data_IF_239419163242
#
_entry.id   IF_239419163242
#
_cell.length_a   1.000
_cell.length_b   1.000
_cell.length_c   1.000
_cell.angle_alpha   90.00
_cell.angle_beta   90.00
_cell.angle_gamma   90.00
#
_symmetry.space_group_name_H-M   'P 1'
#
loop_
_entity.id
_entity.type
_entity.pdbx_description
1 polymer ?
#
# COMPACT_ATOMS: atom_id res chain seq x y z
N UNK A 1 -6.35 1.76 19.71
CA UNK A 1 -6.26 1.72 18.40
C UNK A 1 -5.08 2.13 17.90
N UNK A 2 -4.23 0.99 16.84
CA UNK A 2 -3.03 2.13 16.21
C UNK A 2 -3.51 3.11 15.57
N UNK A 3 -2.34 3.51 15.69
CA UNK A 3 -2.35 5.56 14.54
C UNK A 3 -2.03 4.57 12.98
N UNK A 4 -2.93 4.63 12.06
CA UNK A 4 -2.38 4.66 10.26
C UNK A 4 -1.70 5.72 10.29
N UNK A 5 -0.49 5.10 9.20
CA UNK A 5 0.43 5.69 8.93
C UNK A 5 -0.37 7.10 7.98
N UNK A 6 -0.07 8.10 8.40
CA UNK A 6 -0.45 9.50 7.20
C UNK A 6 0.26 9.66 6.15
N UNK A 7 -0.40 9.99 4.82
CA UNK A 7 0.29 10.57 3.66
C UNK A 7 -0.48 11.82 3.26
N UNK A 8 0.20 12.59 2.83
CA UNK A 8 -0.44 13.62 1.96
C UNK A 8 -1.36 13.90 0.53
N UNK A 9 -2.48 14.32 0.45
CA UNK A 9 -2.98 14.11 -1.08
C UNK A 9 -1.86 14.14 -2.04
N UNK A 10 -2.08 13.27 -3.22
CA UNK A 10 -0.93 13.64 -4.54
C UNK A 10 0.44 13.63 -4.03
N UNK A 11 0.73 12.80 -3.00
CA UNK A 11 2.07 12.78 -3.00
C UNK A 11 2.40 11.07 -2.74
N UNK A 12 3.50 10.58 -4.08
CA UNK A 12 4.62 9.29 -3.53
C UNK A 12 4.71 9.12 -2.56
N UNK A 13 4.95 7.33 -2.25
CA UNK A 13 6.06 7.31 -1.13
C UNK A 13 6.27 5.75 -1.72
N UNK A 14 7.43 5.44 -0.81
CA UNK A 14 7.81 4.00 -0.87
C UNK A 14 7.36 2.88 0.72
N UNK A 15 7.01 1.99 0.22
CA UNK A 15 6.74 0.88 1.33
C UNK A 15 7.82 0.03 1.11
N UNK A 16 8.60 -0.44 2.03
CA UNK A 16 9.41 -1.74 2.26
C UNK A 16 8.88 -3.06 2.72
N UNK A 17 9.01 -3.74 1.92
CA UNK A 17 8.47 -5.27 2.20
C UNK A 17 9.74 -5.96 2.78
N UNK A 18 9.62 -6.80 3.68
CA UNK A 18 11.11 -7.72 4.30
C UNK A 18 10.42 -8.96 4.27
N UNK A 19 10.64 -10.19 4.10
CA UNK A 19 9.91 -11.26 3.58
C UNK A 19 11.08 -12.22 4.43
N UNK A 20 10.84 -12.82 5.30
CA UNK A 20 11.54 -13.84 6.18
C UNK A 20 10.90 -15.05 6.26
N UNK A 21 11.70 -16.39 6.67
CA UNK A 21 11.15 -18.13 6.76
C UNK A 21 11.12 -18.18 8.36
N UNK A 22 10.51 -19.29 9.11
CA UNK A 22 10.28 -19.12 10.81
C UNK A 22 11.34 -19.30 10.92
N UNK A 23 13.15 -19.25 10.36
CA UNK A 23 14.09 -19.51 11.07
C UNK A 23 14.95 -17.86 10.86
N UNK A 24 14.30 -17.01 10.16
CA UNK A 24 14.63 -15.60 9.63
C UNK A 24 15.58 -15.56 8.61
N UNK A 25 15.28 -16.79 8.00
CA UNK A 25 16.19 -16.78 6.63
C UNK A 25 15.42 -15.95 5.57
N UNK A 26 16.08 -15.06 4.26
CA UNK A 26 15.49 -14.34 3.69
C UNK A 26 14.90 -15.10 2.65
N UNK A 27 13.45 -14.97 2.39
CA UNK A 27 12.81 -15.97 1.44
C UNK A 27 12.36 -14.81 0.35
N UNK A 28 12.41 -15.20 -1.06
CA UNK A 28 12.15 -14.61 -2.40
C UNK A 28 10.86 -15.28 -2.79
N UNK A 29 9.82 -14.68 -3.47
CA UNK A 29 8.69 -15.32 -4.09
C UNK A 29 9.12 -15.55 -5.55
N UNK A 30 8.48 -16.35 -6.08
CA UNK A 30 8.27 -16.67 -8.08
C UNK A 30 7.92 -15.34 -8.24
N UNK A 31 6.73 -14.89 -7.97
CA UNK A 31 5.81 -13.84 -8.03
C UNK A 31 5.46 -12.90 -6.96
N UNK A 32 5.25 -11.17 -7.08
CA UNK A 32 4.84 -10.57 -6.41
C UNK A 32 4.34 -9.18 -6.58
N UNK A 33 2.74 -8.80 -6.28
CA UNK A 33 2.41 -8.24 -6.77
C UNK A 33 1.69 -6.96 -5.40
N UNK A 34 0.93 -6.60 -5.95
CA UNK A 34 0.31 -5.51 -5.25
C UNK A 34 -0.86 -4.40 -5.60
N UNK A 35 -2.00 -3.88 -5.08
CA UNK A 35 -3.06 -3.45 -5.36
C UNK A 35 -3.66 -2.22 -4.40
N UNK A 36 -4.08 -1.58 -4.39
CA UNK A 36 -4.51 -0.12 -3.78
C UNK A 36 -5.97 0.30 -3.89
N UNK A 37 -6.46 -0.09 -3.05
CA UNK A 37 -8.27 0.38 -2.76
C UNK A 37 -8.73 1.90 -1.74
N UNK A 38 -9.93 2.18 -2.02
CA UNK A 38 -10.36 3.12 -1.13
C UNK A 38 -11.48 2.43 -0.77
N UNK A 39 -11.38 2.47 1.19
CA UNK A 39 -12.17 1.64 1.42
C UNK A 39 -13.38 2.04 1.63
N UNK A 40 -13.61 3.33 1.35
CA UNK A 40 -15.24 3.99 1.97
C UNK A 40 -15.56 3.79 0.37
N UNK A 41 -14.82 4.49 -0.68
CA UNK A 41 -15.88 3.76 -2.26
C UNK A 41 -16.21 2.76 -3.18
N UNK A 42 -14.70 1.74 -2.39
CA UNK A 42 -14.81 0.62 -2.82
C UNK A 42 -14.00 0.60 -4.39
N UNK A 43 -13.49 1.91 -4.37
CA UNK A 43 -12.68 2.23 -5.75
C UNK A 43 -11.11 1.59 -5.95
N UNK A 44 -10.84 0.93 -7.04
CA UNK A 44 -9.58 0.21 -7.40
C UNK A 44 -8.81 1.81 -7.91
N UNK A 45 -7.61 1.81 -6.96
CA UNK A 45 -6.79 3.18 -7.44
C UNK A 45 -5.59 2.60 -8.30
N UNK A 46 -5.28 1.65 -7.58
CA UNK A 46 -3.85 0.79 -8.70
C UNK A 46 -4.22 -0.40 -8.78
N UNK A 47 -4.22 -1.05 -10.12
CA UNK A 47 -4.62 -2.40 -10.40
C UNK A 47 -3.42 -3.45 -9.48
N UNK A 48 -3.63 -4.48 -10.06
CA UNK A 48 -2.50 -5.65 -9.38
C UNK A 48 -0.74 -5.34 -10.35
N UNK A 49 -0.07 -4.67 -10.01
CA UNK A 49 1.34 -4.21 -10.09
C UNK A 49 1.68 -5.11 -9.78
N UNK A 50 3.46 -5.51 -10.48
CA UNK A 50 3.95 -6.54 -10.59
C UNK A 50 5.14 -5.53 -9.45
N UNK A 51 6.57 -5.76 -8.34
CA UNK A 51 6.93 -5.91 -7.90
C UNK A 51 8.03 -6.56 -7.64
N UNK A 52 9.33 -6.55 -7.63
CA UNK A 52 10.22 -7.16 -7.31
C UNK A 52 10.63 -7.38 -6.24
N UNK A 53 10.98 -8.70 -5.12
CA UNK A 53 11.61 -9.14 -4.06
C UNK A 53 12.93 -9.85 -3.94
N UNK A 54 14.37 -9.22 -3.98
CA UNK A 54 15.09 -9.80 -3.78
C UNK A 54 15.60 -10.10 -2.80
N UNK A 55 16.06 -11.45 -2.41
CA UNK A 55 16.96 -12.07 -0.85
C UNK A 55 15.99 -11.28 -0.22
N UNK A 56 14.83 -11.36 0.05
CA UNK A 56 13.97 -11.09 1.31
C UNK A 56 13.14 -9.89 1.44
N UNK A 57 13.94 -9.04 0.63
CA UNK A 57 13.94 -7.30 0.71
C UNK A 57 12.55 -6.84 -0.72
N UNK A 58 11.99 -6.41 -0.61
CA UNK A 58 11.50 -5.36 -1.66
C UNK A 58 10.97 -4.24 -1.51
N UNK A 59 10.75 -3.22 -2.41
CA UNK A 59 10.16 -2.22 -2.38
C UNK A 59 8.97 -1.70 -3.16
N UNK A 60 7.74 -1.67 -2.54
CA UNK A 60 6.60 -0.84 -3.85
C UNK A 60 6.91 0.58 -3.57
N UNK A 61 6.64 0.86 -5.15
CA UNK A 61 6.49 2.53 -5.00
C UNK A 61 5.08 3.07 -5.09
N UNK A 62 4.60 3.55 -3.98
CA UNK A 62 2.94 3.82 -3.69
C UNK A 62 2.63 5.11 -5.00
N UNK A 63 2.10 5.15 -6.08
CA UNK A 63 2.33 6.54 -7.14
C UNK A 63 1.19 7.44 -6.43
N UNK A 64 1.23 8.51 -7.02
CA UNK A 64 0.42 10.07 -6.52
C UNK A 64 -0.84 9.55 -6.78
N UNK A 65 -1.31 9.03 -8.11
CA UNK A 65 -2.97 8.03 -7.89
C UNK A 65 -3.21 8.04 -7.35
N UNK A 66 -2.51 6.90 -6.25
CA UNK A 66 -3.19 6.02 -4.81
C UNK A 66 -3.50 6.90 -4.05
N UNK A 67 -2.70 7.77 -3.94
CA UNK A 67 -2.84 8.76 -3.05
C UNK A 67 -3.86 10.20 -3.43
N UNK A 68 -4.14 10.18 -4.37
CA UNK A 68 -5.50 10.99 -4.67
C UNK A 68 -6.75 11.16 -4.18
N UNK A 69 -7.27 12.22 -3.32
CA UNK A 69 -8.78 12.11 -2.63
C UNK A 69 -10.04 11.86 -3.87
N UNK A 70 -10.53 10.90 -3.48
CA UNK A 70 -11.76 10.51 -4.64
C UNK A 70 -13.18 11.55 -4.15
N UNK A 71 -12.83 11.48 -2.91
CA UNK A 71 -14.65 12.15 -2.20
C UNK A 71 -13.99 13.24 -1.51
N UNK A 72 -14.23 14.63 -2.34
CA UNK A 72 -13.63 16.03 -2.07
C UNK A 72 -13.74 16.71 -0.66
N UNK A 73 -15.05 16.11 -0.01
CA UNK A 73 -16.01 16.57 0.99
C UNK A 73 -14.86 16.25 2.63
N UNK A 74 -14.37 14.63 2.16
CA UNK A 74 -13.74 14.05 3.29
C UNK A 74 -11.95 14.42 3.58
N UNK A 75 -11.79 14.69 4.59
CA UNK A 75 -11.06 15.25 5.45
C UNK A 75 -9.67 14.37 5.54
N UNK A 76 -9.85 13.24 5.25
CA UNK A 76 -9.17 12.24 5.39
C UNK A 76 -9.92 10.79 4.91
N UNK A 77 -8.95 9.95 3.90
CA UNK A 77 -9.49 8.70 3.35
C UNK A 77 -8.75 7.65 3.82
N UNK A 78 -9.08 6.42 3.97
CA UNK A 78 -8.48 5.30 4.09
C UNK A 78 -8.21 4.41 3.12
N UNK A 79 -7.08 3.85 2.99
CA UNK A 79 -6.60 3.42 1.91
C UNK A 79 -6.10 1.75 2.22
N UNK A 80 -6.78 0.54 1.53
CA UNK A 80 -5.77 -0.43 1.72
C UNK A 80 -4.42 -0.72 1.01
N UNK A 81 -3.47 -1.22 0.88
CA UNK A 81 -2.58 -1.56 0.01
C UNK A 81 -2.62 -3.70 0.06
N UNK A 82 -2.79 -3.88 -0.86
CA UNK A 82 -3.21 -5.32 -0.44
C UNK A 82 -1.58 -5.96 -1.49
N UNK A 83 -0.73 -6.43 -0.70
CA UNK A 83 0.58 -7.92 -1.45
C UNK A 83 -0.01 -9.11 -1.50
N UNK A 84 0.20 -9.45 -2.58
CA UNK A 84 -0.37 -10.83 -2.63
C UNK A 84 1.32 -11.66 -3.66
N UNK A 85 1.78 -12.69 -2.56
CA UNK A 85 3.14 -13.16 -2.91
C UNK A 85 2.37 -15.25 -3.76
N UNK A 86 3.60 -15.03 -4.71
CA UNK A 86 3.37 -16.77 -4.75
C UNK A 86 4.56 -17.23 -5.14
N UNK A 87 5.18 -18.26 -4.10
CA UNK A 87 6.04 -19.28 -3.89
C UNK A 87 6.11 -20.47 -4.84
N UNK A 88 7.47 -21.12 -4.74
CA UNK A 88 7.35 -21.98 -5.22
C UNK A 88 6.50 -23.88 -4.72
N UNK A 89 5.98 -24.20 -5.44
CA UNK A 89 4.58 -25.21 -5.73
C UNK A 89 3.47 -24.72 -5.36
N UNK A 90 2.78 -23.22 -5.53
CA UNK A 90 1.85 -22.37 -6.23
C UNK A 90 1.13 -22.13 -4.46
N UNK A 91 2.72 -21.64 -3.95
CA UNK A 91 1.88 -21.14 -2.15
C UNK A 91 1.94 -19.72 -2.30
N UNK A 92 0.48 -19.44 -1.97
CA UNK A 92 -0.15 -18.21 -1.64
C UNK A 92 -0.02 -17.59 -0.44
N UNK A 93 0.53 -15.80 -0.48
CA UNK A 93 0.13 -15.27 0.84
C UNK A 93 -0.28 -13.53 0.48
N UNK A 94 -1.01 -13.23 1.31
CA UNK A 94 -1.66 -12.35 0.99
C UNK A 94 -1.48 -11.25 2.22
N UNK A 95 -1.39 -9.87 2.58
CA UNK A 95 -0.74 -9.03 3.72
C UNK A 95 -1.69 -8.04 3.34
N UNK A 96 -1.95 -7.20 4.07
CA UNK A 96 -2.61 -5.80 4.14
C UNK A 96 -2.10 -4.56 4.79
N UNK A 97 -1.92 -3.22 3.91
CA UNK A 97 -1.19 -2.83 4.82
C UNK A 97 -2.23 -1.16 4.59
N UNK A 98 -2.31 -0.84 6.07
CA UNK A 98 -3.29 0.12 6.15
C UNK A 98 -3.06 1.19 6.19
N UNK A 99 -3.22 2.87 5.58
CA UNK A 99 -2.81 3.84 5.27
C UNK A 99 -4.37 4.98 5.24
N UNK A 100 -3.92 6.07 5.76
CA UNK A 100 -4.64 7.19 5.33
C UNK A 100 -4.01 8.24 4.51
N UNK A 101 -4.83 8.43 3.91
CA UNK A 101 -4.76 10.25 3.13
C UNK A 101 -5.57 11.10 3.36
N UNK A 102 -4.46 12.60 3.45
CA UNK A 102 -4.78 13.95 4.29
C UNK A 102 -5.28 14.82 2.69
N UNK A 103 -6.56 15.22 3.47
CA UNK A 103 -7.23 15.72 2.14
C UNK A 103 -6.77 17.45 2.70
N UNK A 104 -5.77 18.04 1.17
CA UNK A 104 -5.13 18.98 1.80
C UNK A 104 -5.61 20.64 1.14
N UNK A 105 -7.42 20.49 0.97
CA UNK A 105 -7.99 21.13 0.28
C UNK A 105 -9.44 21.74 1.49
N UNK A 106 -9.45 20.30 2.39
CA UNK A 106 -10.56 20.04 3.12
C UNK A 106 -9.58 20.92 4.59
N UNK A 107 -8.63 21.04 4.53
CA UNK A 107 -8.36 21.79 5.93
C UNK A 107 -8.32 23.25 5.70
N UNK A 108 -8.66 23.89 6.62
CA UNK A 108 -8.20 25.57 6.95
C UNK A 108 -7.06 25.96 7.00
N UNK A 109 -6.44 26.52 6.00
CA UNK A 109 -5.00 27.22 6.07
C UNK A 109 -5.28 27.64 7.47
N UNK A 110 -4.46 27.67 8.24
CA UNK A 110 -3.96 28.67 9.51
C UNK A 110 -3.38 29.95 8.79
N UNK A 111 -4.40 31.02 9.04
CA UNK A 111 -4.25 32.08 8.83
C UNK A 111 -3.39 33.25 9.59
#
# INVERSE_FOLDING_TARGET
>A
MALLPTYNERSDFELGVTLTDTDGDPLTPDTAHYSVYDTASEALLVDWTEFTVTAGDGTIEVPTEATAIVTSSNSYETRVLTVALTYAGGKEHHEEYWFRVKNLQAIPRAT
#
